data_IF_185986859292
#
_entry.id   IF_185986859292
#
_cell.length_a   1.000
_cell.length_b   1.000
_cell.length_c   1.000
_cell.angle_alpha   90.00
_cell.angle_beta   90.00
_cell.angle_gamma   90.00
#
_symmetry.space_group_name_H-M   'P 1'
#
loop_
_entity.id
_entity.type
_entity.pdbx_description
1 polymer ?
#
# COMPACT_ATOMS: atom_id res chain seq x y z
N UNK A 1 -0.58 -83.82 14.22
CA UNK A 1 -1.04 -82.46 15.17
C UNK A 1 -0.55 -81.50 14.64
N UNK A 2 -1.11 -80.16 14.01
CA UNK A 2 -0.55 -79.46 13.03
C UNK A 2 -1.02 -78.04 13.49
N UNK A 3 0.19 -77.13 14.25
CA UNK A 3 0.06 -75.78 14.39
C UNK A 3 0.59 -74.91 13.89
N UNK A 4 -0.36 -74.27 12.96
CA UNK A 4 0.07 -72.91 12.08
C UNK A 4 0.26 -71.88 13.11
N UNK A 5 1.12 -71.00 13.01
CA UNK A 5 1.73 -69.45 13.49
C UNK A 5 0.96 -68.60 12.13
N UNK A 6 -0.03 -67.93 12.51
CA UNK A 6 0.12 -67.08 10.86
C UNK A 6 0.58 -65.43 12.02
N UNK A 7 1.42 -64.72 11.55
CA UNK A 7 2.02 -63.49 11.71
C UNK A 7 0.69 -62.52 10.56
N UNK A 8 0.28 -61.62 12.01
CA UNK A 8 -0.55 -60.49 11.04
C UNK A 8 0.76 -59.15 10.91
N UNK A 9 0.86 -58.58 10.06
CA UNK A 9 1.57 -57.03 10.20
C UNK A 9 0.74 -56.22 9.50
N UNK A 10 0.63 -55.32 10.61
CA UNK A 10 0.10 -53.92 10.46
C UNK A 10 0.46 -52.99 9.76
N UNK A 11 0.05 -52.06 8.66
CA UNK A 11 -0.03 -51.04 7.76
C UNK A 11 -0.57 -50.48 8.75
N UNK A 12 0.14 -48.69 9.38
CA UNK A 12 0.00 -48.08 9.47
C UNK A 12 0.52 -46.87 7.94
N UNK A 13 -1.19 -46.19 8.08
CA UNK A 13 -1.29 -45.68 7.13
C UNK A 13 -1.12 -44.21 7.32
N UNK A 14 -0.06 -43.34 7.48
CA UNK A 14 -0.18 -41.96 7.97
C UNK A 14 -0.95 -41.24 6.95
N UNK A 15 -1.96 -40.55 7.50
CA UNK A 15 -2.43 -39.53 7.06
C UNK A 15 -1.51 -38.12 7.08
N UNK A 16 -1.45 -37.45 6.36
CA UNK A 16 -0.42 -36.07 5.76
C UNK A 16 -1.26 -35.25 5.92
N UNK A 17 -1.67 -34.29 6.74
CA UNK A 17 -2.72 -33.01 7.13
C UNK A 17 -1.95 -32.15 5.90
N UNK A 18 -2.93 -31.89 4.30
CA UNK A 18 -2.52 -30.75 4.12
C UNK A 18 -3.30 -29.37 4.67
N UNK A 19 -2.87 -28.58 5.26
CA UNK A 19 -3.56 -27.54 5.59
C UNK A 19 -3.52 -26.75 4.45
N UNK A 20 -4.60 -26.22 4.24
CA UNK A 20 -4.93 -25.76 2.89
C UNK A 20 -5.09 -24.33 3.19
N UNK A 21 -3.88 -23.48 3.29
CA UNK A 21 -4.57 -22.04 3.72
C UNK A 21 -4.95 -21.05 2.46
N UNK A 22 -6.47 -20.99 3.25
CA UNK A 22 -7.67 -20.23 2.27
C UNK A 22 -6.97 -19.15 2.00
N UNK A 23 -6.73 -18.86 0.58
CA UNK A 23 -6.23 -17.15 0.06
C UNK A 23 -7.43 -16.43 0.07
N UNK A 24 -7.01 -15.76 0.88
CA UNK A 24 -8.40 -14.39 1.05
C UNK A 24 -8.61 -13.71 -0.32
N UNK A 25 -9.75 -14.04 -0.88
CA UNK A 25 -10.26 -13.35 -1.95
C UNK A 25 -10.45 -11.52 -2.09
N UNK A 26 -10.82 -10.83 -3.30
CA UNK A 26 -11.30 -9.94 -2.97
C UNK A 26 -12.54 -9.79 -2.56
N UNK A 27 -12.87 -8.27 -1.66
CA UNK A 27 -14.06 -8.64 -0.86
C UNK A 27 -14.64 -7.92 -1.62
N UNK A 28 -16.28 -8.01 -1.61
CA UNK A 28 -17.25 -7.39 -2.65
C UNK A 28 -17.31 -5.69 -2.57
N UNK A 29 -16.97 -5.37 -1.48
CA UNK A 29 -16.52 -3.38 -1.70
C UNK A 29 -15.79 -3.14 -2.06
N UNK A 30 -13.98 -4.02 -2.03
CA UNK A 30 -12.47 -3.80 -2.87
C UNK A 30 -13.31 -3.29 -4.16
N UNK A 31 -12.04 -2.36 -4.61
CA UNK A 31 -11.86 -2.00 -5.89
C UNK A 31 -11.55 -2.97 -6.85
N UNK A 32 -11.50 -3.53 -7.88
CA UNK A 32 -11.54 -4.53 -8.97
C UNK A 32 -9.95 -4.35 -9.56
N UNK A 33 -8.87 -4.54 -8.66
CA UNK A 33 -7.54 -4.46 -9.12
C UNK A 33 -7.46 -5.50 -10.30
N UNK A 34 -7.04 -4.25 -11.97
CA UNK A 34 -6.66 -5.27 -12.69
C UNK A 34 -5.26 -4.51 -13.43
N UNK A 35 -3.88 -4.52 -14.25
CA UNK A 35 -3.39 -4.12 -14.29
C UNK A 35 -3.53 -3.13 -15.75
N UNK A 36 -2.71 -1.89 -15.41
CA UNK A 36 -2.92 -0.88 -16.50
C UNK A 36 -2.10 -1.61 -17.57
N UNK A 37 -2.43 -1.07 -19.05
CA UNK A 37 -1.90 -1.13 -20.62
C UNK A 37 -0.15 -0.90 -20.50
N UNK A 38 0.47 -2.35 -20.44
CA UNK A 38 1.82 -2.45 -20.65
C UNK A 38 2.49 -2.30 -19.03
N UNK A 39 2.08 -2.51 -18.14
CA UNK A 39 2.68 -2.19 -16.76
C UNK A 39 2.52 -3.31 -16.20
N UNK A 40 3.82 -3.35 -15.04
CA UNK A 40 3.37 -4.72 -14.05
C UNK A 40 2.14 -4.90 -13.37
N UNK A 41 1.67 -5.57 -12.90
CA UNK A 41 0.40 -5.80 -12.37
C UNK A 41 1.15 -5.19 -11.15
N UNK A 42 -0.07 -4.85 -10.05
CA UNK A 42 0.04 -4.72 -8.59
C UNK A 42 0.87 -6.02 -7.98
N UNK A 43 -0.36 -6.91 -8.77
CA UNK A 43 0.04 -8.31 -7.85
C UNK A 43 1.49 -8.79 -7.69
N UNK A 44 2.49 -8.48 -9.08
CA UNK A 44 3.56 -8.68 -9.31
C UNK A 44 4.83 -7.56 -8.48
N UNK A 45 4.03 -6.71 -8.80
CA UNK A 45 5.17 -5.37 -7.84
C UNK A 45 5.47 -5.62 -6.19
N UNK A 46 4.08 -6.08 -5.75
CA UNK A 46 4.05 -6.64 -4.77
C UNK A 46 5.07 -8.14 -3.99
N UNK A 47 4.33 -9.16 -4.65
CA UNK A 47 4.80 -10.41 -4.60
C UNK A 47 6.88 -9.88 -4.62
N UNK A 48 6.89 -9.86 -6.07
CA UNK A 48 8.59 -9.84 -6.38
C UNK A 48 9.39 -8.94 -5.89
N UNK A 49 8.58 -8.04 -5.33
CA UNK A 49 9.66 -7.00 -4.71
C UNK A 49 9.71 -6.61 -3.65
N UNK A 50 8.39 -6.88 -2.76
CA UNK A 50 8.24 -7.11 -1.18
C UNK A 50 8.09 -8.15 -0.41
N UNK A 51 7.95 -9.69 -1.72
CA UNK A 51 7.03 -10.44 -0.92
C UNK A 51 5.58 -10.11 -0.16
N UNK A 52 4.70 -10.03 -0.35
CA UNK A 52 3.48 -9.50 -0.25
C UNK A 52 2.32 -9.84 -1.23
N UNK A 53 1.20 -10.26 -0.58
CA UNK A 53 0.03 -10.63 -0.64
C UNK A 53 -0.97 -9.57 -0.92
N UNK A 54 -1.62 -9.48 -2.39
CA UNK A 54 -2.27 -8.01 -2.35
C UNK A 54 -3.62 -7.39 -1.67
N UNK A 55 -4.23 -9.03 -0.90
CA UNK A 55 -4.92 -9.06 -0.07
C UNK A 55 -4.80 -9.35 1.24
N UNK A 56 -3.80 -10.39 1.26
CA UNK A 56 -3.46 -11.22 2.80
C UNK A 56 -2.65 -9.79 3.85
N UNK A 57 -1.86 -9.03 2.63
CA UNK A 57 -1.09 -8.46 3.83
C UNK A 57 -2.08 -6.78 3.57
N UNK A 58 -3.20 -6.24 2.93
CA UNK A 58 -3.39 -5.22 3.02
C UNK A 58 -3.85 -4.95 4.36
N UNK A 59 -3.54 -3.38 4.56
CA UNK A 59 -3.89 -3.05 6.40
C UNK A 59 -4.73 -1.93 6.32
N UNK A 60 -5.17 -1.44 4.97
CA UNK A 60 -6.61 -0.64 5.04
C UNK A 60 -7.41 -1.08 3.99
N UNK A 61 -8.45 -2.59 4.10
CA UNK A 61 -9.40 -2.66 3.53
C UNK A 61 -11.02 -1.98 3.53
N UNK A 62 -11.15 -1.61 2.25
CA UNK A 62 -12.43 -0.89 2.73
C UNK A 62 -13.19 -2.11 2.58
N UNK A 63 -13.93 -2.71 3.63
CA UNK A 63 -14.53 -3.44 4.22
C UNK A 63 -15.95 -3.02 4.51
N UNK A 64 -16.21 -1.63 4.98
CA UNK A 64 -17.67 -1.15 5.17
C UNK A 64 -17.88 -0.10 4.34
N UNK A 65 -17.04 1.23 4.91
CA UNK A 65 -17.47 2.56 4.38
C UNK A 65 -15.65 3.57 3.87
N UNK A 66 -15.60 4.29 3.23
CA UNK A 66 -14.76 5.52 2.84
C UNK A 66 -14.49 6.30 4.00
N UNK A 67 -15.61 5.91 4.71
CA UNK A 67 -14.90 6.77 6.46
C UNK A 67 -14.34 5.86 7.56
N UNK A 68 -14.36 4.40 7.12
CA UNK A 68 -14.03 3.64 8.29
C UNK A 68 -13.01 3.70 8.15
N UNK A 69 -12.44 3.27 6.86
CA UNK A 69 -11.22 2.58 5.95
C UNK A 69 -9.92 3.75 6.57
N UNK A 70 -9.29 2.80 7.27
CA UNK A 70 -7.80 3.74 7.97
C UNK A 70 -7.05 4.10 6.56
N UNK A 71 -6.66 5.34 7.11
CA UNK A 71 -5.65 6.23 6.13
C UNK A 71 -4.77 7.34 6.54
N UNK A 72 -4.89 7.17 8.23
CA UNK A 72 -3.95 7.95 9.10
C UNK A 72 -2.88 7.54 9.78
N UNK A 73 -1.69 8.18 10.00
CA UNK A 73 -0.70 8.23 10.53
C UNK A 73 -0.36 8.97 11.72
N UNK A 74 0.49 8.47 12.79
CA UNK A 74 0.60 9.45 13.57
C UNK A 74 2.93 9.10 13.85
N UNK A 75 3.43 9.58 14.05
CA UNK A 75 4.76 9.65 14.30
C UNK A 75 4.95 8.14 15.33
N UNK A 76 6.28 7.10 15.17
CA UNK A 76 6.53 6.61 15.90
C UNK A 76 7.74 6.60 16.66
N UNK A 77 8.47 7.56 16.92
CA UNK A 77 9.32 7.69 18.06
C UNK A 77 9.78 8.64 17.26
N UNK A 78 11.43 9.04 17.75
CA UNK A 78 12.08 10.50 17.69
C UNK A 78 12.75 10.55 16.29
N UNK A 79 13.04 11.67 15.46
CA UNK A 79 13.12 11.69 14.38
C UNK A 79 12.57 12.18 13.54
N UNK A 80 12.59 12.29 12.70
CA UNK A 80 11.58 13.00 11.12
C UNK A 80 10.94 11.57 10.84
N UNK A 81 9.79 12.01 9.91
CA UNK A 81 8.87 10.81 9.27
C UNK A 81 9.65 11.10 7.75
N UNK A 82 9.95 10.16 7.02
CA UNK A 82 10.15 10.17 5.55
C UNK A 82 8.94 9.67 4.86
N UNK A 83 8.50 10.46 3.89
CA UNK A 83 7.97 9.92 2.34
C UNK A 83 8.51 9.75 1.21
N UNK A 84 8.97 8.57 0.94
CA UNK A 84 9.43 8.65 -0.68
C UNK A 84 8.74 8.03 -1.51
N UNK A 85 8.82 8.47 -2.36
CA UNK A 85 8.41 7.68 -3.94
C UNK A 85 9.34 6.95 -4.48
N UNK A 86 9.20 5.49 -4.32
CA UNK A 86 10.02 4.53 -4.59
C UNK A 86 10.09 4.02 -6.17
N UNK A 87 8.45 4.05 -6.94
CA UNK A 87 8.27 3.94 -8.07
C UNK A 87 7.82 4.56 -8.75
N UNK A 88 7.65 4.93 -10.05
CA UNK A 88 6.49 5.91 -10.26
C UNK A 88 6.12 5.24 -12.12
N UNK A 89 4.95 4.72 -11.73
CA UNK A 89 4.12 3.96 -13.39
C UNK A 89 3.15 4.87 -13.98
N UNK A 90 2.96 5.64 -13.29
CA UNK A 90 1.77 6.44 -13.76
C UNK A 90 1.98 7.61 -15.14
N UNK A 91 1.34 8.45 -15.41
CA UNK A 91 1.23 9.40 -16.32
C UNK A 91 3.07 10.42 -16.17
N UNK A 92 3.43 10.51 -17.28
CA UNK A 92 4.75 11.44 -17.40
C UNK A 92 4.80 12.29 -17.08
N UNK A 93 3.51 13.03 -16.55
CA UNK A 93 3.24 14.57 -16.19
C UNK A 93 4.07 14.71 -15.06
N UNK A 94 4.26 15.55 -14.55
CA UNK A 94 4.58 16.17 -13.25
C UNK A 94 3.74 15.68 -11.95
N UNK A 95 4.74 14.75 -10.93
CA UNK A 95 3.74 14.23 -9.87
C UNK A 95 4.40 14.77 -8.76
N UNK A 96 3.65 15.07 -8.25
CA UNK A 96 3.98 15.52 -6.46
C UNK A 96 3.30 14.59 -5.68
N UNK A 97 3.97 14.92 -4.64
CA UNK A 97 3.17 14.31 -3.20
C UNK A 97 3.89 14.70 -1.95
N UNK A 98 3.36 14.38 -0.92
CA UNK A 98 3.49 15.28 0.48
C UNK A 98 2.48 14.61 1.44
N UNK A 99 2.36 15.86 2.88
CA UNK A 99 1.10 15.06 3.83
C UNK A 99 0.62 16.52 3.85
N UNK A 100 -0.67 15.79 5.03
CA UNK A 100 -1.70 16.68 5.19
C UNK A 100 -2.73 16.65 6.92
N UNK A 101 -2.80 17.91 7.33
CA UNK A 101 -4.02 17.12 8.13
C UNK A 101 -5.47 17.67 7.38
N UNK A 102 -6.00 16.15 7.85
CA UNK A 102 -7.12 15.99 8.05
C UNK A 102 -8.41 17.25 8.65
N UNK A 103 -8.45 18.09 7.71
CA UNK A 103 -10.09 18.57 8.42
C UNK A 103 -11.08 18.23 8.09
N UNK A 104 -12.23 18.01 8.83
CA UNK A 104 -13.57 17.29 9.20
C UNK A 104 -14.53 18.02 8.21
N UNK A 105 -14.18 19.46 7.75
CA UNK A 105 -15.53 20.31 6.99
C UNK A 105 -15.03 21.10 6.00
N UNK A 106 -13.64 21.18 5.87
CA UNK A 106 -12.64 22.06 4.96
C UNK A 106 -11.62 21.06 3.84
N UNK A 107 -11.02 21.92 2.97
CA UNK A 107 -9.68 20.68 2.11
C UNK A 107 -9.07 21.11 3.19
N UNK A 108 -7.98 19.98 3.07
CA UNK A 108 -7.03 19.03 3.82
C UNK A 108 -6.10 20.43 3.21
N UNK A 109 -5.60 20.84 4.65
CA UNK A 109 -3.87 21.60 4.49
C UNK A 109 -3.01 20.92 4.31
N UNK A 110 -2.56 20.99 2.80
CA UNK A 110 -1.51 19.99 1.89
C UNK A 110 -0.19 20.97 2.48
N UNK A 111 0.41 20.20 2.51
CA UNK A 111 1.91 20.25 2.41
C UNK A 111 3.06 19.50 1.67
N UNK A 112 3.53 20.00 0.17
CA UNK A 112 4.38 19.67 -0.73
C UNK A 112 5.56 18.88 -0.18
N UNK A 113 6.54 17.92 -0.18
CA UNK A 113 7.55 17.09 -0.06
C UNK A 113 8.29 16.93 -1.32
N UNK A 114 7.67 16.19 -1.90
CA UNK A 114 8.81 15.92 -3.21
C UNK A 114 7.97 16.23 -4.47
N UNK A 115 8.84 16.10 -6.01
CA UNK A 115 8.06 16.09 -7.14
C UNK A 115 8.86 15.56 -8.11
N UNK A 116 8.65 15.33 -9.16
CA UNK A 116 9.02 14.40 -10.01
C UNK A 116 8.47 14.23 -11.35
N UNK A 117 9.56 14.43 -12.56
CA UNK A 117 8.99 14.48 -13.71
C UNK A 117 9.89 13.16 -14.57
N UNK A 118 8.99 12.20 -14.41
CA UNK A 118 9.78 10.80 -14.93
C UNK A 118 8.17 9.41 -14.49
N UNK A 119 8.61 8.80 -15.51
CA UNK A 119 8.07 7.33 -15.36
C UNK A 119 9.08 6.30 -15.61
N UNK A 120 9.10 5.51 -14.61
CA UNK A 120 9.66 3.92 -14.80
C UNK A 120 9.10 2.98 -16.13
N UNK A 121 9.96 2.46 -16.82
CA UNK A 121 9.26 1.49 -17.67
C UNK A 121 9.16 0.10 -16.72
N UNK A 122 8.65 -1.12 -17.37
CA UNK A 122 8.94 -2.83 -17.27
C UNK A 122 10.11 -2.72 -17.11
N UNK A 123 11.10 -2.43 -17.86
CA UNK A 123 12.75 -2.93 -17.85
C UNK A 123 13.17 -2.19 -16.80
N UNK A 124 13.14 -0.94 -16.35
CA UNK A 124 13.35 -0.61 -14.96
C UNK A 124 13.01 -1.60 -13.47
N UNK A 125 12.01 -1.47 -13.44
CA UNK A 125 11.63 -2.64 -12.84
C UNK A 125 12.18 -3.78 -12.59
N UNK A 126 12.54 -4.78 -13.67
CA UNK A 126 13.34 -5.94 -13.88
C UNK A 126 14.76 -5.79 -13.71
N UNK A 127 15.31 -4.56 -14.04
CA UNK A 127 17.05 -4.78 -13.85
C UNK A 127 17.41 -3.50 -12.89
N UNK A 128 16.49 -2.99 -11.73
CA UNK A 128 16.41 -2.29 -10.89
C UNK A 128 17.13 -0.55 -11.17
N UNK A 129 16.97 -0.19 -12.05
CA UNK A 129 17.62 0.85 -12.94
C UNK A 129 16.44 1.91 -12.66
N UNK A 130 17.12 3.15 -12.53
CA UNK A 130 16.08 4.63 -12.24
C UNK A 130 15.48 4.50 -11.02
N UNK A 131 15.66 3.39 -9.75
CA UNK A 131 14.30 3.48 -8.63
C UNK A 131 15.45 3.90 -7.13
N UNK A 132 15.05 4.94 -6.45
CA UNK A 132 13.55 5.22 -6.89
C UNK A 132 13.97 6.24 -7.84
N UNK A 133 12.71 6.94 -8.20
CA UNK A 133 12.37 8.07 -9.69
C UNK A 133 13.58 9.41 -8.93
N UNK A 134 14.23 9.74 -10.21
CA UNK A 134 14.91 11.24 -9.88
C UNK A 134 14.06 12.58 -9.24
N UNK A 135 14.41 12.91 -8.20
CA UNK A 135 13.59 14.26 -7.90
C UNK A 135 13.99 15.37 -8.16
N UNK A 136 13.50 16.63 -8.77
CA UNK A 136 13.15 17.99 -8.94
C UNK A 136 13.92 18.15 -7.46
N UNK A 137 14.54 19.29 -7.93
CA UNK A 137 15.60 20.24 -6.81
C UNK A 137 14.45 21.34 -5.97
N UNK A 138 14.88 21.09 -4.82
CA UNK A 138 14.24 21.56 -3.13
C UNK A 138 13.53 20.32 -3.04
N UNK A 139 12.69 19.06 -3.46
CA UNK A 139 12.54 18.61 -3.18
C UNK A 139 13.19 17.85 -1.64
N UNK A 140 12.53 17.61 -0.94
CA UNK A 140 12.14 16.83 0.30
C UNK A 140 11.55 15.34 0.43
N UNK A 141 11.73 14.59 1.26
CA UNK A 141 11.74 13.22 1.66
C UNK A 141 11.34 13.45 3.43
N UNK A 142 11.57 14.18 3.75
CA UNK A 142 11.60 14.09 5.57
C UNK A 142 10.65 15.55 5.68
N UNK A 143 9.99 14.56 6.74
CA UNK A 143 9.29 16.02 7.71
C UNK A 143 8.74 15.82 9.10
N UNK A 144 8.48 16.94 10.07
CA UNK A 144 8.04 16.78 11.22
C UNK A 144 6.44 17.19 10.88
N UNK A 145 5.78 16.00 11.65
CA UNK A 145 3.86 16.23 11.89
C UNK A 145 3.67 16.37 13.42
N UNK A 146 5.36 16.51 13.91
CA UNK A 146 4.61 16.82 15.71
C UNK A 146 3.66 15.45 16.41
N UNK A 147 2.69 15.47 16.81
CA UNK A 147 2.09 14.55 17.53
C UNK A 147 0.83 14.29 17.17
N UNK A 148 0.54 15.08 16.54
CA UNK A 148 -0.74 15.12 15.73
C UNK A 148 -1.03 14.09 14.46
N UNK A 149 -2.00 13.48 14.11
CA UNK A 149 -2.53 12.70 13.19
C UNK A 149 -2.25 13.41 11.76
N UNK A 150 -1.65 12.55 10.78
CA UNK A 150 -1.60 12.83 9.46
C UNK A 150 -1.75 12.13 8.36
N UNK A 151 -2.62 12.86 7.08
CA UNK A 151 -2.65 12.06 6.26
C UNK A 151 -1.56 11.99 5.26
N UNK A 152 -0.76 11.02 4.05
CA UNK A 152 -0.32 11.38 3.01
C UNK A 152 -1.08 11.66 1.72
N UNK A 153 -0.72 12.83 0.51
CA UNK A 153 -0.87 12.54 -0.68
C UNK A 153 -0.22 12.90 -1.86
N UNK A 154 -0.67 12.13 -3.04
CA UNK A 154 -0.03 12.12 -4.17
C UNK A 154 -1.38 12.87 -5.20
N UNK A 155 -0.80 13.83 -5.99
CA UNK A 155 -1.09 14.37 -6.94
C UNK A 155 -0.52 14.77 -8.82
N UNK A 156 -1.16 14.48 -9.65
CA UNK A 156 -0.47 14.76 -11.04
C UNK A 156 -0.93 16.40 -11.85
N UNK A 157 -0.07 16.60 -11.87
CA UNK A 157 -0.23 18.01 -12.32
C UNK A 157 -1.23 18.09 -13.96
N UNK A 158 -1.14 16.72 -14.57
CA UNK A 158 -1.90 16.45 -15.54
C UNK A 158 -3.79 16.41 -15.51
N UNK A 159 -4.35 15.92 -13.93
CA UNK A 159 -5.55 16.06 -13.31
C UNK A 159 -5.30 17.08 -12.95
N UNK A 160 -6.35 18.12 -12.74
CA UNK A 160 -6.88 19.15 -12.22
C UNK A 160 -7.82 18.51 -11.23
N UNK A 161 -7.48 18.12 -10.35
CA UNK A 161 -8.57 17.16 -9.19
C UNK A 161 -8.66 17.30 -7.47
N UNK A 162 -7.56 18.25 -7.34
CA UNK A 162 -6.94 17.86 -5.88
C UNK A 162 -6.09 17.14 -5.52
N UNK A 163 -5.92 16.12 -6.31
CA UNK A 163 -5.12 15.03 -6.28
C UNK A 163 -5.84 13.82 -5.62
N UNK A 164 -5.10 12.82 -4.77
CA UNK A 164 -5.96 11.65 -4.07
C UNK A 164 -4.67 11.71 -2.61
N UNK A 165 -5.92 11.46 -1.57
CA UNK A 165 -5.42 10.91 -0.37
C UNK A 165 -5.46 9.65 0.50
N UNK A 166 -4.55 9.59 1.85
CA UNK A 166 -4.59 7.89 2.00
C UNK A 166 -5.74 7.80 2.67
N UNK A 167 -6.77 8.89 2.96
CA UNK A 167 -8.10 8.57 3.63
C UNK A 167 -9.10 9.25 2.21
N UNK A 168 -9.79 7.46 2.36
CA UNK A 168 -11.04 7.43 1.01
C UNK A 168 -11.84 8.83 1.31
N UNK A 169 -12.16 9.11 2.60
CA UNK A 169 -13.39 9.99 2.85
C UNK A 169 -13.05 11.30 2.71
N UNK A 170 -11.50 11.68 2.20
CA UNK A 170 -11.05 13.01 1.69
C UNK A 170 -11.13 13.00 0.42
N UNK A 171 -10.62 11.98 -0.30
CA UNK A 171 -11.01 11.60 -1.63
C UNK A 171 -12.16 11.87 -2.35
N UNK A 172 -13.06 11.36 -1.65
CA UNK A 172 -14.58 11.21 -1.70
C UNK A 172 -15.06 13.06 -1.74
N UNK A 173 -14.63 13.35 -0.63
CA UNK A 173 -15.07 14.99 -0.17
C UNK A 173 -14.33 16.14 -0.98
N UNK A 174 -12.85 15.97 -1.81
CA UNK A 174 -11.90 16.58 -2.04
C UNK A 174 -11.97 16.64 -3.73
N UNK A 175 -12.28 15.74 -4.33
CA UNK A 175 -12.00 15.28 -6.05
C UNK A 175 -13.40 14.55 -6.33
N UNK A 176 -14.13 15.66 -7.32
CA UNK A 176 -15.22 15.55 -7.46
C UNK A 176 -15.22 14.14 -8.49
N UNK A 177 -13.97 13.76 -9.73
CA UNK A 177 -13.70 12.98 -10.40
C UNK A 177 -14.00 11.40 -9.80
N UNK A 178 -13.24 11.70 -8.71
CA UNK A 178 -12.91 10.30 -8.02
C UNK A 178 -14.00 9.69 -6.69
N UNK A 179 -15.19 10.95 -6.62
CA UNK A 179 -16.36 10.92 -5.60
C UNK A 179 -16.74 9.86 -5.24
N UNK A 180 -17.34 8.79 -6.34
CA UNK A 180 -17.58 7.68 -6.38
C UNK A 180 -16.55 6.56 -6.46
N UNK A 181 -15.88 6.58 -6.46
CA UNK A 181 -14.66 5.38 -6.23
C UNK A 181 -13.31 6.08 -5.22
N UNK A 182 -13.42 6.41 -4.46
CA UNK A 182 -12.27 7.31 -3.59
C UNK A 182 -11.52 6.46 -2.74
N UNK A 183 -11.40 4.98 -3.23
CA UNK A 183 -10.56 4.31 -2.45
C UNK A 183 -8.76 4.26 -3.35
N UNK A 184 -7.68 5.23 -3.16
CA UNK A 184 -7.24 5.16 -3.94
C UNK A 184 -5.68 5.45 -3.53
N UNK A 185 -5.21 4.88 -2.19
CA UNK A 185 -4.60 4.45 -1.67
C UNK A 185 -4.60 2.69 -1.00
N UNK A 186 -3.64 1.64 -1.32
CA UNK A 186 -3.45 0.75 -0.71
C UNK A 186 -1.99 0.52 -0.01
N UNK A 187 -2.38 0.21 1.58
CA UNK A 187 -1.17 0.29 2.77
C UNK A 187 -0.94 -0.70 2.91
N UNK A 188 0.22 -1.17 2.95
CA UNK A 188 0.84 -2.60 3.19
C UNK A 188 2.17 -2.57 4.37
N UNK A 189 2.48 -3.58 4.83
CA UNK A 189 3.61 -3.45 5.95
C UNK A 189 4.71 -3.71 4.59
N UNK A 190 5.76 -2.69 5.00
CA UNK A 190 6.80 -3.07 4.56
C UNK A 190 7.82 -4.21 5.03
N UNK A 191 8.74 -4.70 4.02
CA UNK A 191 9.53 -5.60 4.43
C UNK A 191 10.51 -5.91 4.01
N UNK A 192 11.87 -6.55 4.63
CA UNK A 192 13.22 -6.61 4.24
C UNK A 192 13.29 -7.42 2.83
N UNK A 193 13.71 -6.87 1.95
CA UNK A 193 13.03 -7.87 0.85
C UNK A 193 14.33 -8.68 0.64
N UNK A 194 15.94 -8.81 1.56
CA UNK A 194 16.72 -10.04 1.45
C UNK A 194 16.29 -11.31 2.35
N UNK A 195 15.62 -10.83 3.69
CA UNK A 195 15.13 -11.62 4.86
C UNK A 195 13.63 -11.75 5.13
N UNK A 196 12.90 -11.45 4.07
CA UNK A 196 11.68 -11.44 4.24
C UNK A 196 10.82 -11.05 5.38
N UNK A 197 11.88 -10.67 6.35
CA UNK A 197 11.25 -9.72 8.04
C UNK A 197 10.41 -8.40 7.51
N UNK A 198 9.04 -8.53 8.32
CA UNK A 198 8.86 -6.62 8.29
C UNK A 198 9.59 -5.87 9.07
N UNK A 199 9.74 -4.70 8.67
CA UNK A 199 10.45 -3.55 8.97
C UNK A 199 9.18 -2.99 9.86
N UNK A 200 9.73 -3.07 11.29
CA UNK A 200 8.58 -2.44 11.65
C UNK A 200 8.36 -0.62 11.33
N UNK A 201 7.46 -0.16 11.80
CA UNK A 201 6.84 1.15 11.65
C UNK A 201 7.44 2.10 10.58
N UNK A 202 7.45 1.31 9.27
CA UNK A 202 7.36 1.20 7.82
C UNK A 202 6.24 0.89 7.07
N UNK A 203 6.17 1.71 6.34
CA UNK A 203 4.59 0.95 5.16
C UNK A 203 4.98 1.29 3.57
N UNK A 204 4.86 0.42 3.08
CA UNK A 204 4.80 0.41 1.28
C UNK A 204 2.64 1.11 0.90
N UNK A 205 2.95 1.45 0.32
CA UNK A 205 1.89 2.51 -0.35
C UNK A 205 1.69 2.58 -1.55
N UNK A 206 0.80 1.65 -2.70
CA UNK A 206 0.55 1.88 -3.86
C UNK A 206 -0.46 2.88 -4.05
N UNK A 207 -0.57 3.70 -5.21
CA UNK A 207 -1.06 5.04 -5.32
C UNK A 207 -2.28 4.87 -6.77
N UNK A 208 -2.99 4.78 -6.87
CA UNK A 208 -4.03 5.17 -7.89
C UNK A 208 -4.63 6.42 -8.02
N UNK A 209 -4.25 7.21 -9.38
CA UNK A 209 -5.25 8.38 -9.39
C UNK A 209 -5.70 8.80 -10.55
N UNK A 210 -6.18 7.29 -11.33
CA UNK A 210 -6.65 8.02 -12.48
C UNK A 210 -7.95 6.74 -12.12
N UNK A 211 -8.45 6.14 -13.38
CA UNK A 211 -10.07 5.53 -12.78
C UNK A 211 -9.60 4.40 -13.03
N UNK A 212 -8.17 3.58 -13.45
CA UNK A 212 -8.78 2.13 -13.97
C UNK A 212 -8.47 1.54 -12.45
N UNK A 213 -7.87 1.92 -11.11
CA UNK A 213 -7.86 0.95 -10.33
C UNK A 213 -6.10 -0.23 -10.07
N UNK A 214 -5.63 -0.08 -10.44
CA UNK A 214 -4.45 -0.12 -10.89
C UNK A 214 -3.51 -0.33 -9.46
N UNK A 215 -3.28 0.83 -9.07
CA UNK A 215 -3.02 1.58 -7.80
C UNK A 215 -1.38 0.66 -7.52
N UNK A 216 -0.26 1.33 -8.80
CA UNK A 216 0.29 1.37 -9.49
C UNK A 216 0.95 2.43 -9.59
N UNK A 217 0.25 3.83 -9.97
CA UNK A 217 0.96 4.48 -10.77
C UNK A 217 1.77 5.50 -10.08
N UNK A 218 1.90 5.22 -8.11
CA UNK A 218 3.00 5.73 -7.69
C UNK A 218 3.07 4.82 -6.50
N UNK A 219 3.91 4.51 -6.23
CA UNK A 219 4.92 3.39 -5.01
C UNK A 219 5.49 4.36 -4.58
N UNK A 220 4.89 4.20 -3.06
CA UNK A 220 5.98 5.32 -1.69
C UNK A 220 5.64 3.79 -0.71
N UNK A 221 7.70 4.14 -0.23
CA UNK A 221 7.80 4.32 1.42
C UNK A 221 7.48 5.19 2.34
N UNK A 222 6.93 4.74 3.39
CA UNK A 222 6.65 6.09 4.92
C UNK A 222 7.39 5.01 5.86
N UNK A 223 8.29 5.91 6.40
CA UNK A 223 8.84 5.20 7.66
C UNK A 223 8.53 6.20 8.82
N UNK A 224 8.91 5.63 9.82
CA UNK A 224 8.92 6.32 11.58
C UNK A 224 7.54 6.83 11.69
N UNK A 225 6.57 5.69 11.33
CA UNK A 225 5.20 6.03 11.63
C UNK A 225 4.70 4.93 12.32
N UNK A 226 3.26 4.99 12.61
CA UNK A 226 1.85 4.44 12.59
C UNK A 226 1.01 4.28 12.04
N UNK A 227 0.70 2.81 11.56
CA UNK A 227 -1.40 3.08 10.70
C UNK A 227 -1.93 3.09 12.08
N UNK A 228 -2.99 4.13 12.23
CA UNK A 228 -3.88 4.31 13.57
C UNK A 228 -5.24 4.26 12.47
N UNK A 229 -5.99 3.59 13.34
CA UNK A 229 -7.47 3.60 12.88
C UNK A 229 -7.99 5.26 13.26
N UNK A 230 -9.96 4.87 12.84
CA UNK A 230 -10.72 6.65 13.17
C UNK A 230 -10.37 6.87 14.40
N UNK A 231 -10.40 5.75 15.40
CA UNK A 231 -10.35 6.20 16.99
C UNK A 231 -9.28 6.43 17.17
N UNK A 232 -8.20 6.75 16.55
CA UNK A 232 -6.54 7.21 16.86
C UNK A 232 -6.00 5.98 17.34
N UNK A 233 -5.96 5.17 17.51
CA UNK A 233 -5.55 3.50 18.18
C UNK A 233 -4.91 2.93 17.16
N UNK A 234 -3.52 2.50 17.61
CA UNK A 234 -3.02 1.53 16.40
C UNK A 234 -3.99 0.39 16.06
N UNK A 235 -3.86 0.32 14.79
CA UNK A 235 -4.72 -0.84 14.53
C UNK A 235 -4.07 -2.32 14.42
N UNK A 236 -4.79 -3.67 15.08
CA UNK A 236 -3.71 -4.17 15.37
C UNK A 236 -3.77 -5.05 14.40
N UNK A 237 -2.48 -5.22 14.07
CA UNK A 237 -1.96 -6.39 13.41
C UNK A 237 -2.22 -7.39 13.33
N UNK A 238 -3.10 -7.82 12.06
CA UNK A 238 -3.47 -9.52 12.14
C UNK A 238 -2.69 -10.41 12.40
N UNK A 239 -2.90 -11.53 13.31
CA UNK A 239 -1.58 -12.40 13.99
C UNK A 239 -0.90 -12.91 12.62
#
# INVERSE_FOLDING_TARGET
>A
MSVGITRRSAMLVGWSLVLATAATAQGPRQPKVAPGPSEPDWVVVLSERYGLSMFDDLLNPLTTTAAETRGLFRKAGPGPVSYTPVIALGLPSRTRGGWYRSAAAESPRKTGLWTYTFKNTTADLKQETNLPPPLEDGSSVRFDPGDQPFGVWVANDGLPDGGVFSEPSVVARVNARLAAQPYKAMIYPNHDKATGKKIPNSYIIGWEYSTNDDFQDVVCRLDNVILIDAAGKPGEAKP
#
